data_IF_568610149553
#
_entry.id   IF_568610149553
#
_cell.length_a   1.000
_cell.length_b   1.000
_cell.length_c   1.000
_cell.angle_alpha   90.00
_cell.angle_beta   90.00
_cell.angle_gamma   90.00
#
_symmetry.space_group_name_H-M   'P 1'
#
loop_
_entity.id
_entity.type
_entity.pdbx_description
1 polymer ?
#
# COMPACT_ATOMS: atom_id res chain seq x y z
N UNK A 1 -33.33 16.06 -2.66
CA UNK A 1 -31.73 15.31 -3.49
C UNK A 1 -31.54 14.13 -2.13
N UNK A 2 -30.83 13.32 -2.23
CA UNK A 2 -31.01 12.28 -1.29
C UNK A 2 -29.40 11.99 -1.09
N UNK A 3 -28.65 12.15 0.19
CA UNK A 3 -27.25 12.53 0.01
C UNK A 3 -26.96 10.39 -0.17
N UNK A 4 -25.94 10.36 -1.55
CA UNK A 4 -25.79 9.11 -2.09
C UNK A 4 -24.70 8.91 -0.85
N UNK A 5 -25.48 7.24 -0.23
CA UNK A 5 -24.43 6.82 0.85
C UNK A 5 -23.52 6.18 0.24
N UNK A 6 -22.41 6.76 0.61
CA UNK A 6 -21.09 6.35 -0.29
C UNK A 6 -20.74 4.76 0.42
N UNK A 7 -21.00 3.95 -0.25
CA UNK A 7 -20.92 2.78 0.41
C UNK A 7 -19.47 2.37 0.24
N UNK A 8 -18.80 2.70 1.61
CA UNK A 8 -18.00 2.14 2.36
C UNK A 8 -17.69 0.84 2.51
N UNK A 9 -16.53 0.16 2.44
CA UNK A 9 -16.35 -1.32 2.82
C UNK A 9 -15.57 -0.90 4.12
N UNK A 10 -15.96 -2.21 4.39
CA UNK A 10 -14.74 -2.57 6.10
C UNK A 10 -13.22 -3.70 5.28
N UNK A 11 -12.37 -2.89 5.77
CA UNK A 11 -11.12 -2.95 5.11
C UNK A 11 -10.79 -4.56 6.28
N UNK A 12 -11.09 -4.60 6.81
CA UNK A 12 -11.04 -5.68 7.72
C UNK A 12 -11.73 -7.57 6.97
N UNK A 13 -12.91 -6.77 6.94
CA UNK A 13 -14.14 -7.70 6.23
C UNK A 13 -13.28 -7.80 4.65
N UNK A 14 -12.80 -7.04 3.76
CA UNK A 14 -11.92 -7.31 2.26
C UNK A 14 -11.15 -8.11 2.73
N UNK A 15 -9.88 -7.83 3.89
CA UNK A 15 -8.44 -8.46 4.02
C UNK A 15 -9.03 -9.91 4.34
N UNK A 16 -10.61 -10.39 4.88
CA UNK A 16 -10.66 -11.65 5.54
C UNK A 16 -10.64 -12.37 4.52
N UNK A 17 -11.62 -11.96 3.66
CA UNK A 17 -11.94 -12.02 1.99
C UNK A 17 -10.99 -12.98 1.51
N UNK A 18 -9.95 -11.47 0.94
CA UNK A 18 -8.43 -11.79 0.24
C UNK A 18 -7.64 -12.41 1.19
N UNK A 19 -7.72 -13.35 2.24
CA UNK A 19 -7.25 -14.18 2.55
C UNK A 19 -7.39 -15.50 1.95
N UNK A 20 -8.88 -15.95 1.91
CA UNK A 20 -9.89 -16.99 0.66
C UNK A 20 -9.04 -17.12 -0.64
N UNK A 21 -8.48 -15.98 -0.96
CA UNK A 21 -8.45 -15.84 -2.63
C UNK A 21 -7.24 -17.02 -2.98
N UNK A 22 -6.82 -17.20 -4.22
CA UNK A 22 -5.75 -17.96 -4.49
C UNK A 22 -4.52 -17.34 -4.60
N UNK A 23 -4.61 -16.01 -5.09
CA UNK A 23 -3.25 -15.45 -5.02
C UNK A 23 -2.87 -14.66 -3.35
N UNK A 24 -3.43 -14.63 -2.67
CA UNK A 24 -2.94 -14.80 -1.46
C UNK A 24 -1.68 -14.96 -0.72
N UNK A 25 -1.73 -16.93 -1.11
CA UNK A 25 -0.57 -17.60 -1.27
C UNK A 25 1.01 -16.96 -1.59
N UNK A 26 0.49 -16.50 -2.28
CA UNK A 26 1.72 -15.69 -3.53
C UNK A 26 2.38 -14.51 -2.49
N UNK A 27 1.67 -13.75 -1.83
CA UNK A 27 2.50 -12.45 -1.11
C UNK A 27 3.56 -12.85 0.12
N UNK A 28 4.18 -12.04 -0.31
CA UNK A 28 5.28 -12.16 0.70
C UNK A 28 5.09 -11.04 1.86
N UNK A 29 4.20 -10.31 1.29
CA UNK A 29 3.73 -9.07 2.18
C UNK A 29 2.60 -9.79 3.56
N UNK A 30 3.69 -9.50 4.67
CA UNK A 30 1.89 -10.21 6.11
C UNK A 30 1.13 -9.76 5.88
N UNK A 31 -0.01 -9.86 6.66
CA UNK A 31 -1.16 -9.75 7.11
C UNK A 31 -1.35 -8.04 7.51
N UNK A 32 -0.63 -8.26 8.22
CA UNK A 32 0.03 -6.73 9.19
C UNK A 32 0.21 -5.01 8.51
N UNK A 33 1.46 -6.16 7.06
CA UNK A 33 1.44 -5.59 5.74
C UNK A 33 0.51 -5.01 4.73
N UNK A 34 -0.31 -5.54 4.70
CA UNK A 34 -1.48 -5.65 4.53
C UNK A 34 -2.46 -4.80 4.84
N UNK A 35 -3.07 -4.68 6.22
CA UNK A 35 -3.46 -4.34 6.76
C UNK A 35 -2.89 -2.53 7.11
N UNK A 36 -1.54 -2.28 7.30
CA UNK A 36 -0.92 -1.48 7.00
C UNK A 36 -1.04 -0.52 5.98
N UNK A 37 -1.50 -1.08 4.52
CA UNK A 37 -1.68 -0.44 3.23
C UNK A 37 -3.05 0.20 3.15
N UNK A 38 -3.56 -1.11 3.24
CA UNK A 38 -5.19 -0.99 3.57
C UNK A 38 -5.82 0.28 4.35
N UNK A 39 -5.37 0.68 5.31
CA UNK A 39 -6.17 1.59 6.54
C UNK A 39 -5.64 2.61 5.78
N UNK A 40 -4.61 3.05 4.84
CA UNK A 40 -4.55 4.39 4.93
C UNK A 40 -5.06 4.90 3.38
N UNK A 41 -5.48 3.23 2.38
CA UNK A 41 -5.98 3.55 0.82
C UNK A 41 -7.24 3.87 1.42
N UNK A 42 -8.02 3.03 2.24
CA UNK A 42 -9.30 2.90 2.90
C UNK A 42 -10.00 2.00 1.62
N UNK A 43 -11.19 2.33 1.71
CA UNK A 43 -11.88 1.26 1.08
C UNK A 43 -13.49 1.56 0.36
N UNK A 44 -13.74 2.13 -1.10
CA UNK A 44 -14.96 2.26 -1.43
C UNK A 44 -15.54 1.47 -2.58
N UNK A 45 -16.45 1.02 -2.29
CA UNK A 45 -17.23 -0.09 -3.50
C UNK A 45 -17.62 0.68 -4.75
N UNK A 46 -18.29 1.95 -4.69
CA UNK A 46 -18.27 3.05 -5.51
C UNK A 46 -17.25 3.62 -6.17
N UNK A 47 -17.26 3.47 -7.21
CA UNK A 47 -15.73 4.56 -7.77
C UNK A 47 -16.07 5.91 -7.62
N UNK A 48 -14.97 6.57 -7.42
CA UNK A 48 -14.02 7.89 -7.35
C UNK A 48 -13.64 7.89 -8.03
N UNK A 49 -13.13 9.59 -8.49
CA UNK A 49 -12.39 10.38 -8.98
C UNK A 49 -11.26 10.55 -7.38
N UNK A 50 -10.00 10.91 -7.48
CA UNK A 50 -9.36 11.22 -6.56
C UNK A 50 -8.46 12.79 -7.14
N UNK A 51 -7.78 13.45 -6.43
CA UNK A 51 -7.45 14.85 -6.69
C UNK A 51 -6.74 14.68 -7.92
N UNK A 52 -6.38 13.77 -8.30
CA UNK A 52 -5.05 13.62 -9.60
C UNK A 52 -6.30 13.54 -11.23
N UNK A 53 -7.70 13.03 -10.36
CA UNK A 53 -8.41 13.41 -11.45
C UNK A 53 -8.77 11.43 -12.09
N UNK A 54 -7.77 10.78 -11.37
CA UNK A 54 -7.58 9.29 -11.83
C UNK A 54 -8.97 8.52 -11.13
N UNK A 55 -9.53 7.70 -11.69
CA UNK A 55 -11.07 6.85 -11.42
C UNK A 55 -10.59 5.85 -10.10
N UNK A 56 -11.04 5.82 -9.30
CA UNK A 56 -10.17 4.60 -8.25
C UNK A 56 -11.63 4.07 -7.58
N UNK A 57 -11.40 2.58 -7.24
CA UNK A 57 -12.35 2.06 -6.51
C UNK A 57 -11.64 1.04 -5.34
N UNK A 58 -11.90 0.34 -4.70
CA UNK A 58 -11.65 -0.60 -3.91
C UNK A 58 -10.38 -0.04 -2.81
N UNK A 59 -9.61 -0.86 -2.61
CA UNK A 59 -8.60 -0.62 -2.10
C UNK A 59 -7.49 0.18 -2.59
N UNK A 60 -7.40 1.65 -3.36
CA UNK A 60 -6.81 2.28 -3.92
C UNK A 60 -6.80 1.55 -5.28
N UNK A 61 -7.05 0.75 -5.56
CA UNK A 61 -7.52 0.04 -7.48
C UNK A 61 -7.59 2.01 -8.17
N UNK A 62 -6.49 1.68 -9.36
CA UNK A 62 -6.52 2.16 -10.58
C UNK A 62 -6.88 1.82 -11.51
N UNK A 63 -7.13 0.62 -11.67
CA UNK A 63 -7.00 -0.24 -12.97
C UNK A 63 -8.04 -1.23 -13.59
N UNK A 64 -8.60 -0.85 -14.45
CA UNK A 64 -9.57 -1.56 -14.81
C UNK A 64 -11.49 -0.87 -14.18
N UNK A 65 -11.09 0.49 -13.55
CA UNK A 65 -12.00 1.11 -12.73
C UNK A 65 -13.02 1.63 -14.08
N UNK A 66 -14.56 0.88 -14.00
CA UNK A 66 -15.31 1.88 -14.57
C UNK A 66 -16.48 3.00 -14.25
N UNK A 67 -16.71 4.18 -13.99
CA UNK A 67 -16.81 4.88 -13.84
C UNK A 67 -19.11 4.57 -13.60
N UNK A 68 -19.43 4.44 -12.10
CA UNK A 68 -20.92 4.52 -12.28
C UNK A 68 -20.95 2.89 -11.64
N UNK A 69 -19.71 2.26 -11.72
CA UNK A 69 -20.07 0.39 -11.42
C UNK A 69 -19.78 0.47 -10.58
N UNK A 70 -20.23 -0.12 -9.05
CA UNK A 70 -20.27 -0.57 -8.16
C UNK A 70 -19.54 -1.72 -7.94
N UNK A 71 -18.33 -2.36 -7.20
CA UNK A 71 -17.83 -3.09 -7.12
C UNK A 71 -17.99 -4.04 -5.96
N UNK A 72 -17.99 -5.01 -5.84
CA UNK A 72 -18.28 -6.01 -4.75
C UNK A 72 -16.82 -6.56 -3.56
N UNK A 73 -16.81 -6.40 -2.30
CA UNK A 73 -16.01 -6.84 -1.59
C UNK A 73 -14.84 -7.33 -1.76
N UNK A 74 -15.53 -8.66 -2.41
CA UNK A 74 -14.43 -10.04 -3.11
C UNK A 74 -14.34 -9.38 -4.36
N UNK A 75 -14.62 -8.56 -5.07
CA UNK A 75 -13.61 -7.91 -6.29
C UNK A 75 -12.88 -6.99 -5.63
N UNK A 76 -12.82 -5.52 -4.89
CA UNK A 76 -12.26 -5.32 -4.06
C UNK A 76 -10.75 -5.83 -3.36
N UNK A 77 -10.75 -7.29 -2.71
CA UNK A 77 -10.06 -7.96 -2.30
C UNK A 77 -9.35 -8.65 -3.18
N UNK A 78 -9.93 -9.30 -4.62
CA UNK A 78 -8.99 -9.35 -5.61
C UNK A 78 -7.68 -8.61 -6.15
N UNK A 79 -8.47 -7.26 -6.56
CA UNK A 79 -8.13 -5.95 -7.13
C UNK A 79 -6.71 -5.82 -6.44
N UNK A 80 -7.13 -5.81 -4.74
CA UNK A 80 -5.81 -5.19 -3.82
C UNK A 80 -5.27 -6.51 -3.83
N UNK A 81 -4.93 -7.61 -3.76
CA UNK A 81 -4.07 -8.76 -3.83
C UNK A 81 -3.34 -8.84 -5.06
N UNK A 82 -4.00 -8.39 -6.57
CA UNK A 82 -3.29 -7.91 -7.45
C UNK A 82 -2.60 -7.01 -7.56
N UNK A 83 -2.26 -6.35 -6.92
CA UNK A 83 -1.87 -5.00 -6.76
C UNK A 83 -0.78 -4.75 -5.82
N UNK A 84 -0.92 -5.71 -4.90
CA UNK A 84 0.35 -5.63 -4.18
C UNK A 84 1.13 -6.72 -4.80
N UNK A 85 0.92 -8.09 -5.24
CA UNK A 85 1.81 -8.60 -5.87
C UNK A 85 2.57 -8.00 -7.30
N UNK A 86 2.20 -7.03 -7.86
CA UNK A 86 2.42 -6.21 -8.38
C UNK A 86 3.67 -5.23 -7.82
N UNK A 87 3.32 -4.15 -6.99
CA UNK A 87 4.48 -4.22 -6.38
C UNK A 87 5.65 -5.12 -5.57
N UNK A 88 5.00 -5.92 -5.60
CA UNK A 88 6.26 -7.00 -4.84
C UNK A 88 7.00 -7.27 -5.91
N UNK A 89 6.71 -7.82 -7.17
CA UNK A 89 6.91 -8.66 -8.31
C UNK A 89 7.73 -7.29 -9.23
N UNK A 90 7.77 -5.91 -8.86
CA UNK A 90 8.66 -4.29 -9.38
C UNK A 90 9.77 -4.46 -8.19
N UNK A 91 9.83 -4.23 -6.76
CA UNK A 91 10.70 -4.34 -5.70
C UNK A 91 11.70 -5.37 -5.92
N UNK A 92 11.46 -6.90 -6.08
CA UNK A 92 12.82 -7.91 -6.70
C UNK A 92 13.53 -7.77 -7.38
N UNK A 93 12.99 -6.27 -8.57
CA UNK A 93 14.10 -5.90 -9.48
C UNK A 93 15.52 -5.28 -8.86
N UNK A 94 15.16 -4.44 -7.63
CA UNK A 94 15.86 -3.44 -7.02
C UNK A 94 16.62 -3.77 -5.41
N UNK A 95 15.42 -4.91 -4.75
CA UNK A 95 15.86 -5.64 -3.53
C UNK A 95 16.91 -6.80 -3.88
N UNK A 96 17.95 -6.50 -3.38
CA UNK A 96 18.59 -8.05 -3.71
C UNK A 96 19.57 -8.71 -2.71
N UNK A 97 18.61 -8.38 -1.74
CA UNK A 97 19.07 -9.56 -0.45
C UNK A 97 17.55 -10.22 0.61
N UNK A 98 17.78 -10.77 1.32
CA UNK A 98 16.80 -11.52 2.20
C UNK A 98 16.40 -9.84 3.03
N UNK A 99 14.92 -10.03 3.25
CA UNK A 99 14.79 -9.08 3.93
C UNK A 99 14.30 -9.30 5.10
N UNK A 100 14.10 -8.96 6.19
CA UNK A 100 12.61 -8.71 7.95
C UNK A 100 11.85 -8.51 6.99
N UNK A 101 10.66 -8.95 7.80
CA UNK A 101 9.35 -9.04 7.41
C UNK A 101 8.90 -7.76 7.87
N UNK A 102 8.97 -6.99 8.72
CA UNK A 102 8.89 -5.63 9.21
C UNK A 102 9.28 -4.70 8.20
N UNK A 103 10.38 -5.14 7.96
CA UNK A 103 11.01 -4.10 7.05
C UNK A 103 10.83 -4.24 5.43
N UNK A 104 10.37 -5.45 4.76
CA UNK A 104 9.64 -5.30 3.63
C UNK A 104 8.17 -5.18 3.70
N UNK A 105 7.39 -5.59 5.06
CA UNK A 105 6.03 -4.60 4.80
C UNK A 105 5.97 -3.25 4.56
N UNK A 106 7.05 -2.47 5.31
CA UNK A 106 6.96 -0.69 5.60
C UNK A 106 7.47 -0.56 3.80
N UNK A 107 8.39 -1.01 3.15
CA UNK A 107 8.51 -0.64 2.00
C UNK A 107 7.54 -1.12 1.07
N UNK A 108 7.12 -2.32 0.85
CA UNK A 108 5.92 -2.49 0.25
C UNK A 108 4.79 -1.26 -0.11
N UNK A 109 4.40 -1.19 2.07
CA UNK A 109 3.66 -0.29 2.08
C UNK A 109 4.47 1.47 1.55
N UNK A 110 4.94 1.63 1.28
CA UNK A 110 5.85 3.06 1.07
C UNK A 110 5.42 2.87 -0.47
N UNK A 111 6.17 1.85 -1.44
CA UNK A 111 6.30 1.41 -2.98
C UNK A 111 4.57 1.55 -3.49
N UNK A 112 3.88 1.37 -2.60
CA UNK A 112 2.34 1.02 -3.19
C UNK A 112 1.54 2.44 -3.12
N UNK A 113 2.36 3.50 -1.88
CA UNK A 113 1.68 5.07 -1.85
C UNK A 113 2.60 6.02 -2.78
N UNK A 114 3.70 5.59 -3.01
CA UNK A 114 4.49 6.91 -4.09
C UNK A 114 5.14 5.84 -5.56
N UNK A 115 4.67 4.65 -5.63
CA UNK A 115 5.02 4.19 -6.44
C UNK A 115 6.53 3.43 -6.51
N UNK A 116 6.21 2.08 -7.23
CA UNK A 116 7.97 1.19 -6.87
C UNK A 116 9.00 1.73 -7.76
N UNK A 117 9.00 2.84 -8.75
CA UNK A 117 9.73 3.30 -9.67
C UNK A 117 10.70 4.26 -8.27
N UNK A 118 10.17 4.92 -7.58
CA UNK A 118 10.54 6.22 -6.64
C UNK A 118 11.00 5.34 -5.13
N UNK A 119 10.51 4.48 -5.00
CA UNK A 119 10.80 3.00 -3.69
C UNK A 119 12.12 2.45 -4.34
N UNK A 120 12.33 1.88 -5.46
CA UNK A 120 13.30 1.17 -5.78
C UNK A 120 14.76 2.61 -6.22
N UNK A 121 14.49 3.92 -6.71
CA UNK A 121 15.28 4.49 -6.65
C UNK A 121 15.87 5.35 -5.50
N UNK A 122 15.22 4.78 -3.85
CA UNK A 122 15.45 5.22 -2.97
C UNK A 122 16.37 4.68 -1.75
N UNK A 123 17.12 6.14 -0.78
CA UNK A 123 17.87 5.63 0.00
C UNK A 123 17.50 4.49 0.76
N UNK A 124 16.78 4.14 0.98
CA UNK A 124 15.79 3.16 1.60
C UNK A 124 16.41 2.06 1.25
N UNK A 125 16.15 1.49 0.05
CA UNK A 125 16.21 0.69 -0.71
C UNK A 125 18.29 0.35 -1.10
N UNK A 126 18.92 1.51 -0.94
CA UNK A 126 20.19 1.54 -0.78
C UNK A 126 20.70 0.78 0.31
N UNK A 127 19.81 1.07 1.93
CA UNK A 127 20.74 1.00 2.86
C UNK A 127 19.84 -0.40 2.97
N UNK A 128 18.99 -1.08 2.71
CA UNK A 128 18.28 -2.50 2.88
C UNK A 128 19.40 -3.36 2.28
N UNK A 129 19.54 -2.99 0.55
CA UNK A 129 20.90 -3.65 0.03
C UNK A 129 22.60 -3.90 0.95
N UNK A 130 22.25 -2.97 1.87
CA UNK A 130 23.26 -2.85 2.59
C UNK A 130 23.18 -3.63 4.28
N UNK A 131 21.90 -4.51 4.07
CA UNK A 131 21.24 -5.09 5.25
C UNK A 131 21.50 -4.15 6.41
N UNK A 132 21.08 -2.53 6.38
CA UNK A 132 21.34 -2.10 7.05
C UNK A 132 19.78 -1.28 7.87
N UNK A 133 19.04 -2.47 8.44
CA UNK A 133 17.65 -2.21 8.50
C UNK A 133 17.22 -0.94 9.09
N UNK A 134 17.53 -0.56 10.15
CA UNK A 134 17.28 0.55 10.91
C UNK A 134 17.49 1.95 10.14
N UNK A 135 18.96 1.99 9.67
CA UNK A 135 19.31 2.94 8.91
C UNK A 135 18.02 3.04 7.58
N UNK A 136 17.44 1.78 7.16
CA UNK A 136 16.11 1.79 5.69
C UNK A 136 14.85 2.56 6.52
N UNK A 137 14.99 2.45 8.03
CA UNK A 137 13.44 2.64 8.44
C UNK A 137 13.41 3.97 8.74
N UNK A 138 14.36 4.60 9.22
CA UNK A 138 14.82 5.98 8.86
C UNK A 138 14.37 7.28 8.24
N UNK A 139 14.50 6.20 6.88
CA UNK A 139 14.52 6.78 5.58
C UNK A 139 12.84 7.30 5.41
N UNK A 140 12.36 6.63 6.19
CA UNK A 140 10.65 6.94 6.23
C UNK A 140 9.96 8.25 6.34
N UNK A 141 10.37 8.88 7.16
CA UNK A 141 9.75 10.39 7.65
C UNK A 141 10.10 11.17 6.67
N UNK A 142 10.85 10.93 5.57
CA UNK A 142 11.05 11.85 4.38
C UNK A 142 10.91 12.37 3.22
N UNK A 143 9.33 10.83 3.29
CA UNK A 143 8.13 11.22 2.42
C UNK A 143 7.10 11.49 2.79
N UNK A 144 7.15 13.02 3.10
CA UNK A 144 6.03 13.51 3.74
C UNK A 144 5.36 14.76 3.27
N UNK A 145 6.11 14.91 1.75
CA UNK A 145 5.96 16.24 1.15
C UNK A 145 5.06 15.92 -0.27
N UNK A 146 4.11 16.32 -0.58
CA UNK A 146 3.17 16.55 -2.11
C UNK A 146 3.47 17.68 -3.03
N UNK A 147 4.25 17.48 -3.66
CA UNK A 147 4.96 19.19 -4.57
C UNK A 147 5.49 19.90 -3.63
N UNK A 148 6.26 19.43 -2.97
CA UNK A 148 6.83 20.43 -1.62
C UNK A 148 6.33 20.94 -0.77
N UNK A 149 4.77 20.51 -0.61
CA UNK A 149 4.00 20.99 0.73
C UNK A 149 3.93 19.82 1.37
N UNK A 150 4.50 20.08 3.12
CA UNK A 150 4.18 18.84 4.18
C UNK A 150 2.81 18.86 4.05
N UNK A 151 2.50 16.98 3.81
CA UNK A 151 1.31 16.65 4.24
C UNK A 151 1.20 16.15 5.75
N UNK A 152 0.21 16.23 6.54
CA UNK A 152 -0.30 15.52 7.86
C UNK A 152 -0.79 13.95 7.69
N UNK A 153 -1.39 13.87 6.73
CA UNK A 153 -1.49 12.39 6.22
C UNK A 153 -0.36 11.51 6.32
N UNK A 154 0.42 12.35 5.24
CA UNK A 154 1.29 10.98 5.10
C UNK A 154 2.43 10.98 6.53
N UNK A 155 2.63 12.03 6.95
CA UNK A 155 3.47 11.88 8.35
C UNK A 155 2.72 10.86 9.38
N UNK A 156 1.49 10.99 9.39
CA UNK A 156 0.83 9.96 10.17
C UNK A 156 1.29 8.43 9.67
N UNK A 157 1.11 8.21 8.14
CA UNK A 157 1.25 6.94 7.53
C UNK A 157 2.42 6.82 7.84
N UNK A 158 3.84 7.18 7.28
CA UNK A 158 5.17 6.91 7.80
C UNK A 158 5.87 6.85 9.14
N UNK A 159 4.73 7.49 10.15
CA UNK A 159 5.09 7.30 11.42
C UNK A 159 4.30 5.67 12.11
N UNK A 160 3.62 5.41 11.21
CA UNK A 160 3.07 3.95 11.79
C UNK A 160 3.99 3.06 10.94
N UNK A 161 4.33 3.30 9.62
CA UNK A 161 5.43 2.75 8.76
C UNK A 161 6.79 2.47 9.64
N UNK A 162 7.32 3.47 9.67
CA UNK A 162 8.32 3.36 10.87
C UNK A 162 8.62 2.80 12.12
N UNK A 163 7.16 2.93 12.80
CA UNK A 163 7.17 2.16 14.10
C UNK A 163 6.83 0.70 13.64
N UNK A 164 6.13 0.43 12.52
CA UNK A 164 6.43 -1.08 12.33
C UNK A 164 7.49 -1.48 11.69
N UNK A 165 8.43 -1.09 11.01
CA UNK A 165 9.79 -1.26 10.14
C UNK A 165 11.23 -1.51 11.48
N UNK A 166 10.89 -0.87 12.62
CA UNK A 166 11.80 -0.72 13.55
C UNK A 166 11.43 -1.62 14.52
N UNK A 167 10.66 -2.64 14.51
CA UNK A 167 10.31 -4.19 14.84
C UNK A 167 11.33 -5.52 14.49
N UNK A 168 11.45 -5.09 13.13
CA UNK A 168 12.41 -6.58 12.68
C UNK A 168 13.69 -5.83 12.29
N UNK A 169 13.81 -4.34 12.66
CA UNK A 169 15.69 -4.35 12.31
C UNK A 169 16.28 -4.11 13.37
#
# INVERSE_FOLDING_TARGET
>A
MNPSTVKCCLVGAVLAIAATLPGFQQLHTSVEGLKLIADYEGCRLQPYQCDAGVWTDGIGNTSGVVPGKTITERQAAGSFITNVLRVEKALDRCVLVSVPQNVYDALVSLAFNVGTGNACGSTMVKFINQKRWRDACYQLPRWVYVKGVFNPGLDNRRARELSWCLKGA
#
